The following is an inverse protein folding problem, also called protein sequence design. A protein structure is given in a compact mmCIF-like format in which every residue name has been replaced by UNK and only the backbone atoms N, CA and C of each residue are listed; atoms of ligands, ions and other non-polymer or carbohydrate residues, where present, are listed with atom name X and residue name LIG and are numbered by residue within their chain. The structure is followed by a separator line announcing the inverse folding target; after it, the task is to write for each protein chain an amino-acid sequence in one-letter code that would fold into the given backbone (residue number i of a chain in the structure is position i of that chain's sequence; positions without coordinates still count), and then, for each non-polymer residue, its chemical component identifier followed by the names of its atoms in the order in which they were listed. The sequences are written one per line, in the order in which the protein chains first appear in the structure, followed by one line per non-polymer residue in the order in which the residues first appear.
data_IF_795263389037
#
_entry.id   IF_795263389037
#
_cell.length_a   1.000
_cell.length_b   1.000
_cell.length_c   1.000
_cell.angle_alpha   90.00
_cell.angle_beta   90.00
_cell.angle_gamma   90.00
#
_symmetry.space_group_name_H-M   'P 1'
#
loop_
_entity.id
_entity.type
_entity.pdbx_description
1 polymer ?
#
# COMPACT_ATOMS: atom_id res chain seq x y z
N UNK A 1 -1.70 -15.54 12.56
CA UNK A 1 -2.56 -14.47 12.29
C UNK A 1 -4.10 -14.74 11.92
N UNK A 2 -5.09 -14.35 12.85
CA UNK A 2 -6.43 -14.66 12.69
C UNK A 2 -6.95 -14.72 11.43
N UNK A 3 -7.77 -15.60 10.90
CA UNK A 3 -8.46 -15.62 9.68
C UNK A 3 -9.19 -14.26 9.13
N UNK A 4 -9.35 -14.02 9.91
CA UNK A 4 -10.26 -12.40 9.65
C UNK A 4 -9.66 -11.26 9.40
N UNK A 5 -8.05 -10.97 9.65
CA UNK A 5 -7.26 -10.16 9.57
C UNK A 5 -6.99 -10.61 8.13
N UNK A 6 -6.48 -11.43 7.66
CA UNK A 6 -6.16 -11.97 6.58
C UNK A 6 -7.25 -11.59 5.15
N UNK A 7 -8.31 -11.85 5.66
CA UNK A 7 -9.54 -11.53 4.76
C UNK A 7 -9.51 -10.20 4.71
N UNK A 8 -8.62 -8.95 4.98
CA UNK A 8 -8.83 -7.56 4.97
C UNK A 8 -7.88 -6.61 4.33
N UNK A 9 -6.89 -7.60 4.39
CA UNK A 9 -5.32 -7.11 3.30
C UNK A 9 -5.93 -6.82 2.25
N UNK A 10 -5.29 -5.02 1.71
CA UNK A 10 -5.44 -4.60 0.63
C UNK A 10 -6.87 -4.99 -0.46
N UNK A 11 -7.76 -4.86 0.92
CA UNK A 11 -9.23 -4.50 0.34
C UNK A 11 -9.98 -3.10 0.95
N UNK A 12 -9.12 -1.81 1.10
CA UNK A 12 -9.15 -0.41 1.02
C UNK A 12 -9.63 -0.12 -0.31
N UNK A 13 -10.84 0.44 -0.31
CA UNK A 13 -11.54 1.43 -1.47
C UNK A 13 -10.02 2.11 -2.29
N UNK A 14 -8.63 2.89 -1.58
CA UNK A 14 -7.75 3.54 -2.14
C UNK A 14 -6.68 3.01 -2.78
N UNK A 15 -6.64 1.37 -2.11
CA UNK A 15 -6.28 0.28 -2.24
C UNK A 15 -6.32 -0.59 -3.57
N UNK A 16 -7.02 -0.30 -4.02
CA UNK A 16 -8.23 -0.73 -5.15
C UNK A 16 -6.91 -0.94 -6.18
N UNK A 17 -6.35 -1.69 -6.83
CA UNK A 17 -6.04 -1.74 -8.38
C UNK A 17 -7.15 -1.49 -8.91
N UNK A 18 -7.05 -0.78 -10.43
CA UNK A 18 -8.14 -0.78 -11.12
C UNK A 18 -8.55 -1.67 -11.93
N UNK A 19 -7.22 -2.45 -12.27
CA UNK A 19 -6.58 -3.37 -12.89
C UNK A 19 -6.68 -4.77 -11.66
N UNK A 20 -6.63 -4.80 -10.75
CA UNK A 20 -6.82 -5.78 -9.61
C UNK A 20 -6.77 -6.73 -10.36
N UNK A 21 -8.15 -6.98 -10.93
CA UNK A 21 -8.98 -7.95 -11.24
C UNK A 21 -7.73 -9.09 -12.71
N UNK A 22 -7.29 -7.75 -13.09
CA UNK A 22 -6.52 -8.73 -13.86
C UNK A 22 -5.07 -9.29 -13.14
N UNK A 23 -4.66 -8.47 -12.23
CA UNK A 23 -3.20 -8.85 -11.58
C UNK A 23 -3.62 -9.51 -10.28
N UNK A 24 -4.62 -9.71 -10.17
CA UNK A 24 -5.16 -10.82 -9.27
C UNK A 24 -5.99 -12.26 -9.52
N UNK A 25 -5.91 -12.52 -11.11
CA UNK A 25 -6.28 -13.34 -11.87
C UNK A 25 -4.82 -13.81 -11.43
N UNK A 26 -5.45 -15.73 -11.55
CA UNK A 26 -4.22 -16.37 -11.19
C UNK A 26 -3.22 -16.81 -9.85
N UNK A 27 -4.19 -15.95 -9.12
CA UNK A 27 -2.89 -16.68 -7.39
C UNK A 27 -4.23 -17.83 -6.82
N UNK A 28 -5.06 -18.51 -8.03
CA UNK A 28 -5.35 -19.96 -7.57
C UNK A 28 -4.21 -20.92 -8.55
N UNK A 29 -4.03 -22.35 -7.46
CA UNK A 29 -3.39 -23.40 -8.10
C UNK A 29 -4.17 -23.74 -9.46
N UNK A 30 -2.90 -24.03 -10.44
CA UNK A 30 -3.00 -24.62 -11.82
C UNK A 30 -4.27 -25.71 -11.90
N UNK A 31 -5.15 -25.45 -11.81
CA UNK A 31 -6.08 -26.64 -12.91
C UNK A 31 -5.90 -26.47 -13.93
N UNK A 32 -4.70 -27.34 -14.41
CA UNK A 32 -4.27 -27.79 -15.48
C UNK A 32 -5.71 -28.41 -16.35
N UNK A 33 -6.04 -27.30 -17.13
CA UNK A 33 -7.20 -28.07 -18.18
C UNK A 33 -6.65 -28.12 -19.10
N UNK A 34 -5.99 -29.57 -19.68
CA UNK A 34 -6.27 -30.26 -20.53
C UNK A 34 -7.58 -30.47 -21.72
N UNK A 35 -7.95 -29.15 -22.28
CA UNK A 35 -9.06 -28.82 -23.10
C UNK A 35 -8.30 -29.07 -24.71
N UNK A 36 -7.81 -29.74 -24.98
CA UNK A 36 -7.63 -30.32 -26.30
C UNK A 36 -8.66 -29.73 -27.30
N UNK A 37 -8.55 -28.60 -27.99
CA UNK A 37 -9.34 -27.90 -29.21
C UNK A 37 -10.34 -26.78 -28.71
N UNK A 38 -10.15 -26.00 -29.81
CA UNK A 38 -11.08 -24.85 -30.08
C UNK A 38 -10.54 -23.45 -29.47
N UNK A 39 -10.69 -22.57 -29.91
CA UNK A 39 -10.36 -21.18 -29.79
C UNK A 39 -9.80 -20.66 -29.17
N UNK A 40 -8.45 -20.02 -29.40
CA UNK A 40 -7.53 -19.06 -28.20
C UNK A 40 -8.60 -18.29 -27.31
N UNK A 41 -8.97 -18.73 -26.03
CA UNK A 41 -8.87 -18.00 -24.90
C UNK A 41 -7.72 -16.93 -24.56
N UNK A 42 -7.89 -15.60 -24.21
CA UNK A 42 -6.77 -14.27 -23.87
C UNK A 42 -5.84 -15.49 -23.03
N UNK A 43 -4.26 -15.31 -22.85
CA UNK A 43 -3.83 -16.41 -22.02
C UNK A 43 -3.91 -15.43 -20.76
N UNK A 44 -3.95 -16.53 -19.93
CA UNK A 44 -4.22 -16.38 -18.61
C UNK A 44 -3.04 -15.34 -17.88
N UNK A 45 -3.22 -14.05 -17.13
CA UNK A 45 -2.15 -13.64 -16.75
C UNK A 45 -1.27 -14.73 -15.74
N UNK A 46 0.22 -14.57 -16.12
CA UNK A 46 1.17 -15.12 -15.67
C UNK A 46 1.50 -14.72 -14.41
N UNK A 47 2.29 -15.40 -13.28
CA UNK A 47 2.78 -14.73 -12.28
C UNK A 47 4.02 -13.60 -13.15
N UNK A 48 4.69 -13.81 -14.25
CA UNK A 48 5.49 -13.36 -15.02
C UNK A 48 5.43 -11.87 -15.19
N UNK A 49 3.97 -11.80 -16.03
CA UNK A 49 3.49 -10.74 -16.76
C UNK A 49 3.11 -9.61 -15.69
N UNK A 50 3.18 -10.26 -14.70
CA UNK A 50 2.69 -9.39 -13.33
C UNK A 50 4.34 -8.99 -12.69
N UNK A 51 5.12 -9.80 -12.46
CA UNK A 51 6.66 -9.30 -12.16
C UNK A 51 6.97 -8.34 -13.20
N UNK A 52 6.75 -8.35 -14.20
CA UNK A 52 6.86 -7.81 -15.58
C UNK A 52 6.55 -6.24 -15.14
N UNK A 53 4.84 -5.97 -15.04
CA UNK A 53 4.38 -5.28 -14.80
C UNK A 53 4.76 -3.99 -14.01
N UNK A 54 5.22 -5.03 -12.41
CA UNK A 54 6.32 -4.02 -11.40
C UNK A 54 6.78 -3.91 -11.26
N UNK A 55 7.53 -4.77 -12.54
CA UNK A 55 9.04 -3.91 -12.94
C UNK A 55 9.37 -2.63 -13.70
N UNK A 56 7.94 -2.29 -14.36
CA UNK A 56 7.66 -1.74 -15.41
C UNK A 56 7.42 0.05 -14.77
N UNK A 57 6.86 -0.44 -13.40
CA UNK A 57 6.89 0.74 -12.73
C UNK A 57 7.92 2.00 -12.50
N UNK A 58 7.53 3.10 -13.46
CA UNK A 58 8.66 4.12 -12.95
C UNK A 58 9.44 4.72 -11.39
N UNK A 59 8.28 5.27 -10.78
CA UNK A 59 8.65 5.36 -9.29
C UNK A 59 8.88 4.20 -8.40
N UNK A 60 10.25 4.11 -8.02
CA UNK A 60 10.48 2.90 -7.19
C UNK A 60 9.62 2.75 -5.60
N UNK A 61 8.86 3.85 -5.44
CA UNK A 61 7.81 3.90 -4.10
C UNK A 61 6.32 3.14 -4.49
N UNK A 62 6.10 3.92 -5.79
CA UNK A 62 4.88 3.44 -6.57
C UNK A 62 4.87 1.72 -6.48
N UNK A 63 6.46 1.31 -7.04
CA UNK A 63 6.89 0.01 -7.22
C UNK A 63 6.72 -1.17 -5.77
N UNK A 64 7.44 -0.74 -4.79
CA UNK A 64 7.19 -0.99 -3.44
C UNK A 64 5.55 -1.20 -3.18
N UNK A 65 4.94 -0.38 -3.49
CA UNK A 65 3.45 -0.72 -2.78
C UNK A 65 2.46 -1.30 -3.71
N UNK A 66 3.09 -1.63 -5.03
CA UNK A 66 2.27 -2.44 -5.70
C UNK A 66 2.77 -4.12 -5.79
N UNK A 67 4.31 -4.28 -5.12
CA UNK A 67 4.74 -5.75 -4.41
C UNK A 67 4.04 -5.63 -3.27
N UNK A 68 3.86 -4.83 -2.48
CA UNK A 68 3.32 -4.70 -1.55
C UNK A 68 1.78 -5.91 -1.57
N UNK A 69 1.02 -5.05 -2.62
CA UNK A 69 -0.61 -5.56 -2.52
C UNK A 69 -0.36 -6.70 -3.23
N UNK A 70 0.37 -6.99 -3.78
CA UNK A 70 0.85 -8.61 -4.59
C UNK A 70 1.40 -9.65 -4.13
N UNK A 71 2.03 -9.04 -3.15
CA UNK A 71 2.51 -10.13 -2.78
C UNK A 71 2.52 -10.33 -0.88
N UNK A 72 2.07 -9.31 -0.92
CA UNK A 72 1.79 -9.28 1.25
C UNK A 72 0.93 -10.25 1.77
N UNK A 73 0.42 -11.43 0.98
CA UNK A 73 -0.09 -12.54 1.92
C UNK A 73 1.20 -13.39 2.68
N UNK A 74 2.37 -13.05 2.86
CA UNK A 74 3.06 -13.33 3.43
C UNK A 74 3.18 -12.86 5.27
N UNK A 75 3.30 -13.65 6.17
CA UNK A 75 3.28 -13.38 7.57
C UNK A 75 4.07 -12.49 8.07
N UNK A 76 5.09 -11.85 6.96
CA UNK A 76 6.39 -10.77 7.43
C UNK A 76 6.48 -9.93 6.47
N UNK A 77 5.28 -9.64 5.69
CA UNK A 77 5.58 -9.08 4.78
C UNK A 77 5.85 -7.22 5.76
N UNK A 78 4.87 -7.41 6.70
CA UNK A 78 5.70 -6.00 7.71
C UNK A 78 7.28 -5.25 8.34
N UNK A 79 7.81 -6.69 7.39
CA UNK A 79 9.49 -6.61 7.88
C UNK A 79 9.88 -6.54 6.45
N UNK A 80 9.17 -6.03 5.42
CA UNK A 80 9.66 -6.33 3.95
C UNK A 80 10.48 -5.03 3.66
N UNK A 81 11.21 -4.90 2.88
CA UNK A 81 12.06 -4.13 2.61
C UNK A 81 10.98 -2.83 1.73
N UNK A 82 9.98 -3.36 0.60
CA UNK A 82 8.56 -2.57 0.23
C UNK A 82 7.93 -2.10 1.38
N UNK A 83 7.96 -2.55 2.50
CA UNK A 83 6.80 -1.82 3.27
C UNK A 83 8.05 -0.50 4.07
N UNK A 84 9.19 -1.07 4.34
CA UNK A 84 9.99 0.27 5.20
C UNK A 84 10.06 1.50 3.71
N UNK A 85 10.35 0.72 2.78
CA UNK A 85 10.19 1.68 1.68
C UNK A 85 8.96 2.96 1.34
N UNK A 86 7.88 2.23 1.49
CA UNK A 86 6.41 2.98 1.57
C UNK A 86 6.42 3.99 2.96
N UNK A 87 6.77 3.31 3.91
CA UNK A 87 6.85 4.08 5.39
C UNK A 87 7.51 5.04 5.36
N UNK A 88 8.94 4.71 4.27
CA UNK A 88 10.22 6.38 4.44
C UNK A 88 9.82 7.75 3.58
N UNK A 89 8.66 6.84 2.69
CA UNK A 89 8.57 7.53 1.92
C UNK A 89 7.36 8.40 2.34
N UNK A 90 6.59 7.91 2.97
CA UNK A 90 5.60 8.86 3.78
C UNK A 90 5.86 9.46 4.59
N UNK A 91 6.90 8.94 5.69
CA UNK A 91 7.67 9.99 6.88
C UNK A 91 8.10 10.79 6.26
N UNK A 92 8.98 11.01 5.69
CA UNK A 92 10.33 12.15 4.57
C UNK A 92 8.44 12.91 4.03
N UNK A 93 7.26 12.62 3.43
CA UNK A 93 6.52 13.75 2.99
C UNK A 93 5.80 14.86 4.23
N UNK A 94 5.64 13.76 5.41
CA UNK A 94 5.50 14.62 6.51
C UNK A 94 6.54 15.28 7.33
N UNK A 95 7.44 14.81 7.52
CA UNK A 95 8.57 15.93 7.87
C UNK A 95 8.82 17.58 6.74
N UNK A 96 8.45 17.29 5.53
CA UNK A 96 8.57 18.27 4.63
C UNK A 96 7.28 19.11 4.78
N UNK A 97 6.76 18.65 5.33
CA UNK A 97 5.21 19.13 5.71
C UNK A 97 5.18 20.30 7.00
N UNK A 98 5.36 19.08 7.80
CA UNK A 98 5.84 20.02 9.22
C UNK A 98 6.81 21.17 8.95
N UNK A 99 8.07 20.78 8.17
CA UNK A 99 8.94 22.16 8.10
C UNK A 99 8.44 23.36 7.60
N UNK A 100 7.56 23.32 6.53
CA UNK A 100 6.65 23.86 5.70
C UNK A 100 5.83 25.17 6.85
N UNK A 101 4.91 23.67 7.70
CA UNK A 101 4.20 24.71 8.56
C UNK A 101 5.06 25.16 9.95
N UNK A 102 6.00 25.38 9.83
CA UNK A 102 6.77 25.38 11.03
C UNK A 102 6.57 24.71 12.26
N UNK A 103 6.32 23.64 12.43
CA UNK A 103 5.69 22.54 13.42
C UNK A 103 6.58 21.84 13.90
N UNK A 104 6.62 22.27 15.37
CA UNK A 104 8.04 21.47 16.26
C UNK A 104 6.92 20.22 16.53
N UNK A 105 8.42 19.47 16.98
CA UNK A 105 7.92 18.13 17.99
C UNK A 105 7.44 18.48 18.77
N UNK A 106 6.29 17.38 19.10
CA UNK A 106 5.41 17.85 20.36
C UNK A 106 6.38 18.05 21.80
N UNK A 107 5.73 19.11 22.10
CA UNK A 107 6.55 19.58 23.00
C UNK A 107 6.15 18.56 24.47
N UNK A 108 7.33 18.44 24.87
CA UNK A 108 7.14 16.94 25.82
C UNK A 108 6.97 15.99 26.01
N UNK A 109 6.89 15.62 24.84
CA UNK A 109 6.73 14.20 23.80
C UNK A 109 8.17 13.80 24.26
N UNK A 110 8.31 12.51 24.08
CA UNK A 110 9.00 10.78 24.20
C UNK A 110 9.65 10.69 22.84
N UNK A 111 9.14 11.04 21.37
CA UNK A 111 9.37 11.13 20.48
C UNK A 111 9.94 12.15 19.96
N UNK A 112 10.79 11.89 18.70
CA UNK A 112 11.63 13.30 17.98
C UNK A 112 10.20 13.31 16.74
N UNK A 113 10.63 14.49 15.89
CA UNK A 113 9.37 14.66 15.01
C UNK A 113 9.81 13.68 14.11
N UNK A 114 11.22 12.88 13.30
CA UNK A 114 11.46 11.59 12.80
C UNK A 114 10.76 10.31 13.30
N UNK A 115 11.21 10.35 14.36
CA UNK A 115 10.13 9.08 15.07
C UNK A 115 8.89 8.95 14.85
N UNK A 116 8.24 10.30 15.31
CA UNK A 116 6.70 10.29 15.08
C UNK A 116 6.20 9.67 13.97
N UNK A 117 6.98 10.50 12.39
CA UNK A 117 6.91 10.85 11.60
C UNK A 117 6.53 8.96 10.54
N UNK A 118 7.75 8.81 10.99
CA UNK A 118 7.68 7.18 10.99
C UNK A 118 7.05 6.56 11.66
N UNK A 119 6.40 6.18 13.05
CA UNK A 119 5.34 5.71 13.34
C UNK A 119 4.00 5.79 13.00
N UNK A 120 3.50 7.56 12.71
CA UNK A 120 2.55 7.74 12.10
C UNK A 120 2.30 6.93 10.70
N UNK A 121 3.65 7.15 10.25
CA UNK A 121 3.31 6.63 8.26
C UNK A 121 3.42 5.19 8.23
N UNK A 122 4.14 4.40 9.60
CA UNK A 122 3.71 2.57 9.32
C UNK A 122 2.49 2.29 10.10
N UNK A 123 1.74 3.22 10.96
CA UNK A 123 0.40 3.23 11.23
C UNK A 123 -0.66 3.43 9.99
N UNK A 124 -0.84 4.38 9.62
CA UNK A 124 -1.21 4.54 8.35
C UNK A 124 -1.34 3.75 7.32
N UNK A 125 -0.15 3.65 6.83
CA UNK A 125 -0.16 2.28 6.21
C UNK A 125 -0.36 0.91 6.29
N UNK A 126 -0.09 0.09 7.61
CA UNK A 126 -0.92 -0.85 8.31
C UNK A 126 -2.16 -0.96 8.30
N UNK A 127 -2.92 0.78 8.96
CA UNK A 127 -4.00 0.62 8.75
C UNK A 127 -5.24 0.25 7.94
N UNK A 128 -4.65 0.89 6.90
CA UNK A 128 -4.62 1.07 5.36
C UNK A 128 -4.75 -0.21 4.40
N UNK A 129 -4.17 -1.27 4.72
CA UNK A 129 -3.51 -1.95 4.21
C UNK A 129 -4.72 -3.15 4.86
N UNK A 130 -4.79 -3.20 6.34
CA UNK A 130 -5.99 -4.08 6.95
C UNK A 130 -7.34 -3.55 7.00
N UNK A 131 -8.16 -1.65 6.28
CA UNK A 131 -9.22 -1.49 6.87
C UNK A 131 -9.67 -1.75 8.30
N UNK A 132 -8.36 -1.11 9.22
CA UNK A 132 -8.77 -1.27 10.32
C UNK A 132 -9.28 0.50 10.70
N UNK A 133 -9.34 1.19 10.35
CA UNK A 133 -9.87 2.75 10.79
C UNK A 133 -11.28 2.52 11.53
N UNK A 134 -12.15 1.61 10.48
CA UNK A 134 -13.76 1.75 11.34
C UNK A 134 -13.53 1.04 12.59
N UNK A 135 -12.06 -0.09 12.77
CA UNK A 135 -12.55 -0.87 13.86
C UNK A 135 -11.38 -0.39 15.29
N UNK A 136 -10.73 0.81 15.29
CA UNK A 136 -10.04 1.01 16.31
C UNK A 136 -10.18 2.86 16.27
N UNK A 137 -10.71 3.26 17.54
CA UNK A 137 -10.70 4.68 17.86
C UNK A 137 -9.10 5.24 18.08
N UNK A 138 -9.16 6.77 17.51
CA UNK A 138 -7.87 7.19 18.04
C UNK A 138 -6.80 6.95 18.86
N UNK A 139 -7.34 6.71 19.93
CA UNK A 139 -6.52 6.56 21.12
C UNK A 139 -5.91 4.94 21.28
N UNK A 140 -7.03 4.11 20.88
CA UNK A 140 -6.47 2.35 20.55
C UNK A 140 -5.65 2.49 19.13
N UNK A 141 -5.50 3.34 17.62
CA UNK A 141 -4.92 3.42 17.20
C UNK A 141 -3.30 3.74 17.53
N UNK A 142 -3.16 4.79 18.41
CA UNK A 142 -2.19 5.62 19.16
C UNK A 142 -1.36 4.17 19.92
N UNK A 143 -2.07 3.24 20.93
CA UNK A 143 -1.51 2.72 21.51
C UNK A 143 -1.00 1.05 20.78
N UNK A 144 -1.48 1.00 19.48
CA UNK A 144 -1.25 -0.20 18.53
C UNK A 144 -0.21 0.38 18.15
N UNK A 145 -0.05 1.43 17.55
CA UNK A 145 1.17 2.16 17.26
C UNK A 145 2.54 2.42 17.49
N UNK A 146 2.51 2.41 19.32
CA UNK A 146 3.27 2.79 20.53
C UNK A 146 3.69 4.17 20.08
N UNK A 147 2.87 4.96 19.71
CA UNK A 147 2.66 6.44 19.66
C UNK A 147 2.06 6.73 21.17
N UNK A 148 3.45 7.11 21.82
CA UNK A 148 2.69 8.25 23.53
C UNK A 148 2.38 9.43 23.62
N UNK A 149 1.13 9.62 23.00
CA UNK A 149 0.91 10.74 22.79
C UNK A 149 -0.88 10.66 23.32
N UNK A 150 -1.08 11.96 23.45
CA UNK A 150 -2.80 12.02 24.33
C UNK A 150 -3.81 12.19 22.86
N UNK A 151 -4.41 11.89 22.74
CA UNK A 151 -5.30 11.68 21.66
C UNK A 151 -6.01 12.90 21.15
N UNK A 152 -6.17 14.33 22.02
CA UNK A 152 -6.85 14.98 21.57
C UNK A 152 -5.32 15.64 21.03
N UNK A 153 -4.55 15.63 21.89
CA UNK A 153 -3.34 16.70 21.20
C UNK A 153 -3.00 16.07 19.59
N UNK A 154 -3.21 14.58 19.59
CA UNK A 154 -2.66 13.93 17.89
C UNK A 154 -3.92 14.49 17.69
N UNK A 155 -5.22 14.15 17.65
CA UNK A 155 -6.46 14.42 16.63
C UNK A 155 -6.21 16.39 16.39
N UNK A 156 -5.69 16.96 17.35
CA UNK A 156 -5.38 18.60 17.02
C UNK A 156 -4.63 19.03 15.93
N UNK A 157 -3.52 18.06 16.34
CA UNK A 157 -2.12 18.59 15.50
C UNK A 157 -1.58 17.64 13.98
N UNK A 158 -1.96 16.61 14.54
CA UNK A 158 -1.19 15.45 13.30
C UNK A 158 -2.33 14.61 12.79
N UNK A 159 -3.15 14.59 12.91
CA UNK A 159 -4.44 14.27 12.36
C UNK A 159 -4.32 14.61 10.86
N UNK A 160 -4.03 16.05 10.62
CA UNK A 160 -4.08 16.56 9.00
C UNK A 160 -3.25 15.51 8.11
N UNK A 161 -1.63 15.53 9.11
CA UNK A 161 -0.44 14.94 8.74
C UNK A 161 -0.88 13.47 7.87
N UNK A 162 -1.62 12.47 9.24
CA UNK A 162 -2.27 11.16 8.72
C UNK A 162 -3.09 11.09 7.49
N UNK A 163 -4.13 12.45 7.40
CA UNK A 163 -5.00 12.10 6.23
C UNK A 163 -3.88 12.81 5.19
N UNK A 164 -3.06 13.43 4.78
CA UNK A 164 -1.90 13.55 3.81
C UNK A 164 -1.46 12.88 3.69
N UNK A 165 -1.07 12.38 4.59
CA UNK A 165 -0.48 10.17 3.96
C UNK A 165 -1.38 9.20 3.23
N UNK A 166 -2.84 9.63 3.56
CA UNK A 166 -3.74 8.76 2.98
C UNK A 166 -4.04 8.89 1.70
N UNK A 167 -3.28 10.21 1.18
CA UNK A 167 -3.67 11.06 0.10
C UNK A 167 -2.65 10.49 -0.95
N UNK A 168 -1.56 10.73 -0.45
CA UNK A 168 0.04 10.87 -0.95
C UNK A 168 -0.15 8.68 -1.20
N UNK A 169 -0.06 8.32 -0.68
CA UNK A 169 -0.95 6.73 -1.14
C UNK A 169 -1.59 6.64 -1.88
N UNK A 170 -3.06 7.20 -2.54
CA UNK A 170 -4.15 7.69 -3.26
C UNK A 170 -3.15 7.99 -4.57
N UNK A 171 -2.21 8.99 -4.95
CA UNK A 171 -0.76 9.44 -5.39
C UNK A 171 -0.11 8.16 -5.95
N UNK A 172 0.30 7.46 -4.43
CA UNK A 172 0.66 5.95 -5.58
C UNK A 172 0.29 5.02 -6.13
N UNK A 173 -0.99 4.87 -6.02
CA UNK A 173 -1.87 3.73 -6.32
C UNK A 173 -2.60 4.70 -7.61
N UNK A 174 -2.41 5.66 -7.85
CA UNK A 174 -2.70 6.18 -9.19
C UNK A 174 -2.09 5.80 -10.13
N UNK A 175 -0.42 6.44 -9.89
CA UNK A 175 0.55 6.09 -10.45
C UNK A 175 1.21 4.37 -10.77
N UNK A 176 0.35 3.55 -10.17
CA UNK A 176 0.52 2.16 -10.08
C UNK A 176 -0.66 1.73 -11.61
N UNK A 177 -1.76 2.25 -11.08
CA UNK A 177 -2.66 1.73 -12.30
C UNK A 177 -2.81 2.33 -13.55
N UNK A 178 -2.46 3.79 -13.88
CA UNK A 178 -0.99 4.29 -15.04
C UNK A 178 -0.42 3.36 -15.70
N UNK A 179 0.58 3.04 -14.70
CA UNK A 179 1.44 2.08 -15.18
C UNK A 179 1.26 0.89 -15.81
N UNK A 180 0.83 -0.17 -15.23
CA UNK A 180 0.00 -0.93 -15.35
C UNK A 180 -1.20 -1.02 -16.78
N UNK A 181 -2.08 -0.06 -16.69
CA UNK A 181 -2.73 0.52 -17.66
C UNK A 181 -1.68 0.20 -19.03
N UNK A 182 -0.80 1.42 -19.23
CA UNK A 182 0.06 1.28 -20.07
C UNK A 182 0.72 0.11 -20.58
N UNK A 183 1.12 -0.53 -19.62
CA UNK A 183 1.70 -1.97 -19.78
C UNK A 183 1.25 -2.91 -20.64
N UNK A 184 -0.64 -2.87 -20.34
CA UNK A 184 -1.59 -3.84 -21.02
C UNK A 184 -1.97 -2.90 -22.01
N UNK A 185 -1.49 -1.90 -22.65
CA UNK A 185 -1.89 -1.40 -23.83
C UNK A 185 -0.74 -1.71 -24.78
N UNK A 186 0.40 -1.47 -24.39
CA UNK A 186 1.52 -1.91 -25.07
C UNK A 186 1.46 -3.73 -25.35
N UNK A 187 1.20 -4.58 -24.41
CA UNK A 187 0.91 -5.83 -24.80
C UNK A 187 -0.63 -6.14 -25.21
N UNK A 188 -1.72 -5.67 -25.74
CA UNK A 188 -2.79 -5.74 -26.57
C UNK A 188 -2.41 -4.84 -27.95
N UNK A 189 -0.99 -4.08 -27.95
CA UNK A 189 -0.31 -3.70 -29.05
C UNK A 189 0.65 -4.36 -29.61
N UNK A 190 1.49 -5.36 -29.14
CA UNK A 190 2.31 -6.50 -29.55
C UNK A 190 1.68 -7.38 -29.79
N UNK A 191 0.05 -7.63 -29.72
CA UNK A 191 -0.20 -8.92 -30.39
C UNK A 191 0.28 -10.41 -29.26
N UNK A 192 0.93 -9.96 -28.28
CA UNK A 192 1.24 -10.85 -27.23
C UNK A 192 -0.39 -11.98 -26.72
N UNK A 193 -0.86 -11.14 -26.42
CA UNK A 193 -2.83 -11.26 -26.24
C UNK A 193 -3.82 -12.08 -27.18
#
# INVERSE_FOLDING_TARGET
MTNLLAKRFGTSPRLELLSGGWLKQGLGAKTVKFDIGQGGLPPEVNWEDKAAAIALIESCHAKALASLLVWGDNALWDWSEPFDMVVNYLAARMIARCAEDMREAPRGGKHTLDELASLVARMTLHFELYQLWTIYTVEGRLLFSGIKMNDRTYSNHFLCYQRQMLEDLEDLMRLINNDVEDYRFNLEESGEI
#
